data_IF_003397440781
#
_entry.id   IF_003397440781
#
_cell.length_a   1.000
_cell.length_b   1.000
_cell.length_c   1.000
_cell.angle_alpha   90.00
_cell.angle_beta   90.00
_cell.angle_gamma   90.00
#
_symmetry.space_group_name_H-M   'P 1'
#
loop_
_entity.id
_entity.type
_entity.pdbx_description
1 polymer ?
#
# COMPACT_ATOMS: atom_id res chain seq x y z
N UNK A 1 -6.61 0.89 70.00
CA UNK A 1 -6.39 1.99 69.57
C UNK A 1 -5.24 2.39 69.01
N UNK A 2 -4.80 2.70 67.77
CA UNK A 2 -5.70 3.31 66.87
C UNK A 2 -5.31 2.28 65.37
N UNK A 3 -6.11 2.92 64.52
CA UNK A 3 -5.88 2.25 63.09
C UNK A 3 -4.80 1.81 62.55
N UNK A 4 -4.68 0.87 60.99
CA UNK A 4 -4.24 0.87 59.85
C UNK A 4 -3.55 2.02 59.06
N UNK A 5 -2.49 1.45 58.06
CA UNK A 5 -2.15 2.00 57.07
C UNK A 5 -1.97 0.74 56.13
N UNK A 6 -3.04 0.14 55.53
CA UNK A 6 -2.91 -0.67 54.32
C UNK A 6 -2.03 0.52 52.95
N UNK A 7 -1.11 0.33 53.14
CA UNK A 7 -0.61 0.92 51.72
C UNK A 7 -1.12 0.10 50.38
N UNK A 8 -2.35 0.40 49.93
CA UNK A 8 -2.56 0.36 48.02
C UNK A 8 -1.43 0.58 47.38
N UNK A 9 -1.35 0.15 46.36
CA UNK A 9 -0.58 0.35 45.31
C UNK A 9 -1.24 1.24 44.34
N UNK A 10 -1.57 2.62 44.12
CA UNK A 10 -2.15 3.21 43.17
C UNK A 10 -1.72 2.65 42.22
N UNK A 11 -2.83 2.37 41.01
CA UNK A 11 -2.45 1.82 39.43
C UNK A 11 -1.90 3.15 38.69
N UNK A 12 -1.51 2.51 37.95
CA UNK A 12 -0.23 3.49 37.16
C UNK A 12 -1.94 4.14 36.49
N UNK A 13 -1.97 5.62 36.76
CA UNK A 13 -2.22 6.41 35.86
C UNK A 13 -1.98 6.55 34.17
N UNK A 14 -1.87 5.91 33.51
CA UNK A 14 -1.54 5.71 32.31
C UNK A 14 -1.98 7.46 31.61
N UNK A 15 -0.87 8.14 32.09
CA UNK A 15 -0.90 9.36 31.31
C UNK A 15 -1.31 9.17 29.80
N UNK A 16 -1.88 10.36 29.22
CA UNK A 16 -2.32 10.74 27.76
C UNK A 16 -0.97 10.61 26.69
N UNK A 17 -0.11 11.08 27.85
CA UNK A 17 1.21 11.27 26.86
C UNK A 17 2.13 10.30 27.08
N UNK A 18 2.04 9.31 28.10
CA UNK A 18 2.74 8.09 28.37
C UNK A 18 2.29 6.93 27.19
N UNK A 19 1.01 7.13 26.91
CA UNK A 19 -0.14 6.26 25.60
C UNK A 19 0.39 6.58 24.34
N UNK A 20 0.96 8.28 23.82
CA UNK A 20 0.99 8.65 22.78
C UNK A 20 2.54 8.32 22.54
N UNK A 21 3.71 8.60 23.46
CA UNK A 21 5.12 7.94 23.68
C UNK A 21 4.93 6.51 23.10
N UNK A 22 4.59 5.43 23.68
CA UNK A 22 4.21 4.08 23.82
C UNK A 22 4.33 3.67 22.09
N UNK A 23 3.26 4.28 21.44
CA UNK A 23 2.52 4.22 20.08
C UNK A 23 3.96 4.87 19.26
N UNK A 24 4.07 5.96 19.46
CA UNK A 24 5.50 6.38 18.43
C UNK A 24 6.79 5.72 18.43
N UNK A 25 7.26 4.96 20.11
CA UNK A 25 8.18 3.81 20.24
C UNK A 25 7.97 2.88 19.54
N UNK A 26 6.69 2.37 19.00
CA UNK A 26 6.25 1.13 18.67
C UNK A 26 6.31 1.40 17.13
N UNK A 27 5.75 2.84 16.91
CA UNK A 27 6.29 2.78 14.79
C UNK A 27 7.83 2.61 14.67
N UNK A 28 8.36 3.34 15.63
CA UNK A 28 9.76 3.34 15.56
C UNK A 28 10.54 2.77 15.47
N UNK A 29 9.91 1.30 16.25
CA UNK A 29 10.95 0.25 16.14
C UNK A 29 9.89 -1.57 15.50
N UNK A 30 8.44 -0.90 14.98
CA UNK A 30 7.71 -1.94 13.91
C UNK A 30 8.56 -2.20 12.79
N UNK A 31 8.53 -3.78 12.82
CA UNK A 31 9.06 -4.23 11.41
C UNK A 31 8.18 -3.60 10.15
N UNK A 32 8.99 -4.19 9.11
CA UNK A 32 8.01 -3.65 7.75
C UNK A 32 6.68 -4.43 7.45
N UNK A 33 6.64 -5.51 8.22
CA UNK A 33 5.26 -6.80 8.16
C UNK A 33 3.73 -5.77 8.63
N UNK A 34 4.67 -5.11 9.86
CA UNK A 34 3.33 -4.57 10.58
C UNK A 34 3.26 -3.08 9.85
N UNK A 35 4.33 -2.55 9.63
CA UNK A 35 3.86 -1.08 9.15
C UNK A 35 3.14 -1.45 7.74
N UNK A 36 3.32 -2.44 7.33
CA UNK A 36 2.49 -3.06 5.67
C UNK A 36 0.77 -3.25 6.52
N UNK A 37 0.93 -3.96 7.44
CA UNK A 37 -0.28 -3.73 7.83
C UNK A 37 -1.53 -3.00 8.34
N UNK A 38 -0.37 -2.12 9.19
CA UNK A 38 -1.49 -0.84 9.49
C UNK A 38 -1.86 -0.13 8.45
N UNK A 39 -1.28 -0.06 7.11
CA UNK A 39 -1.63 0.82 5.82
C UNK A 39 -2.44 0.01 5.34
N UNK A 40 -2.95 -1.59 4.93
CA UNK A 40 -4.12 -2.20 4.97
C UNK A 40 -5.01 -2.14 5.53
N UNK A 41 -4.30 -2.25 7.04
CA UNK A 41 -6.28 -2.35 7.68
C UNK A 41 -6.71 -1.38 8.34
N UNK A 42 -6.45 0.19 8.11
CA UNK A 42 -6.81 1.07 8.75
C UNK A 42 -7.93 1.69 7.42
N UNK A 43 -9.06 2.20 7.74
CA UNK A 43 -10.42 2.47 7.22
C UNK A 43 -10.34 4.54 6.97
N UNK A 44 -10.35 4.25 5.63
CA UNK A 44 -10.16 3.46 4.24
C UNK A 44 -8.70 3.18 4.24
N UNK A 45 -8.96 2.02 3.82
CA UNK A 45 -7.30 1.48 3.31
C UNK A 45 -6.57 2.61 2.65
N UNK A 46 -5.31 2.84 2.84
CA UNK A 46 -4.21 3.62 2.58
C UNK A 46 -3.57 3.31 0.40
N UNK A 47 -3.34 2.02 1.04
CA UNK A 47 -2.53 1.48 0.22
C UNK A 47 -3.06 -0.70 -0.21
N UNK A 48 -3.56 -0.92 -1.03
CA UNK A 48 -3.91 -2.64 -1.72
C UNK A 48 -2.87 -3.41 -1.59
N UNK A 49 -2.96 -4.21 -0.54
CA UNK A 49 -2.01 -5.46 -0.14
C UNK A 49 -0.79 -5.77 -1.48
N UNK A 50 -1.40 -5.87 -2.51
CA UNK A 50 -0.70 -6.54 -3.64
C UNK A 50 0.27 -5.20 -4.75
N UNK A 51 -0.53 -3.96 -3.95
CA UNK A 51 0.47 -2.44 -4.50
C UNK A 51 1.20 -2.26 -3.40
N UNK A 52 1.62 -2.62 -2.51
CA UNK A 52 2.32 -2.17 -1.26
C UNK A 52 3.85 -2.84 -1.45
N UNK A 53 4.93 -2.43 -1.84
CA UNK A 53 6.54 -2.44 -1.74
C UNK A 53 6.84 -1.83 -0.24
N UNK A 54 8.05 -1.46 -0.29
CA UNK A 54 8.84 -1.18 0.62
C UNK A 54 7.57 -0.70 1.53
N UNK A 55 8.03 -0.79 3.21
CA UNK A 55 7.61 0.32 4.42
C UNK A 55 8.52 1.16 4.84
N UNK A 56 8.56 2.18 5.69
CA UNK A 56 9.49 2.27 6.80
C UNK A 56 8.46 3.54 7.31
N UNK A 57 9.05 3.89 8.44
CA UNK A 57 9.02 4.82 9.42
C UNK A 57 9.83 5.44 10.09
N UNK A 58 9.11 7.36 10.33
CA UNK A 58 9.42 7.99 10.75
C UNK A 58 9.41 8.66 11.89
N UNK A 59 9.57 8.92 12.96
CA UNK A 59 8.67 9.48 14.34
C UNK A 59 9.03 10.80 14.43
N UNK A 60 8.65 11.26 15.73
CA UNK A 60 9.10 12.61 15.92
C UNK A 60 9.72 13.50 15.19
N UNK A 61 8.98 13.57 13.87
CA UNK A 61 9.73 14.45 12.78
C UNK A 61 9.13 16.17 12.80
N UNK A 62 10.32 16.66 12.98
CA UNK A 62 10.05 18.38 13.21
C UNK A 62 9.55 18.88 12.30
N UNK A 63 8.65 20.14 12.54
CA UNK A 63 7.76 20.84 11.38
C UNK A 63 8.27 22.13 11.78
N UNK A 64 8.59 22.94 10.61
CA UNK A 64 9.17 24.44 11.52
C UNK A 64 8.14 24.97 12.13
N UNK A 65 8.35 25.56 13.48
CA UNK A 65 7.39 25.86 14.54
C UNK A 65 7.48 25.12 15.77
N UNK A 66 8.66 24.46 16.04
CA UNK A 66 8.03 23.94 17.48
C UNK A 66 7.65 22.70 17.96
N UNK A 67 6.79 22.26 16.63
CA UNK A 67 5.94 21.71 16.65
C UNK A 67 6.55 20.51 16.21
N UNK A 68 6.46 18.55 16.90
CA UNK A 68 6.80 17.79 16.12
C UNK A 68 5.82 16.81 15.44
N UNK A 69 5.53 16.15 14.54
CA UNK A 69 4.55 15.05 13.98
C UNK A 69 5.13 13.86 14.81
N UNK A 70 3.84 12.87 14.94
CA UNK A 70 3.96 11.82 15.30
C UNK A 70 4.89 10.63 14.47
N UNK A 71 4.07 11.06 13.36
CA UNK A 71 5.37 10.07 12.40
C UNK A 71 5.08 10.63 10.97
N UNK A 72 5.84 9.69 10.58
CA UNK A 72 5.37 9.59 8.41
C UNK A 72 5.55 8.38 8.12
N UNK A 73 4.83 7.62 7.52
CA UNK A 73 5.01 6.42 6.93
C UNK A 73 5.66 7.08 5.65
N UNK A 74 6.68 6.12 4.82
CA UNK A 74 6.96 6.15 3.62
C UNK A 74 6.65 4.71 2.88
N UNK A 75 6.15 4.49 1.83
CA UNK A 75 5.52 3.31 1.15
C UNK A 75 6.00 3.41 -0.36
N UNK A 76 6.08 2.03 -1.04
CA UNK A 76 6.08 2.08 -2.33
C UNK A 76 4.78 2.09 -2.66
N UNK A 77 4.13 1.78 -3.80
CA UNK A 77 2.99 1.92 -4.59
C UNK A 77 3.80 1.05 -5.90
N UNK A 78 3.54 -0.36 -5.83
CA UNK A 78 3.92 -0.98 -7.04
C UNK A 78 3.10 -1.07 -8.15
N UNK A 79 3.28 -0.43 -9.32
CA UNK A 79 2.39 -0.64 -10.25
C UNK A 79 2.90 -1.81 -11.18
N UNK A 80 3.71 -2.42 -11.30
CA UNK A 80 4.03 -3.99 -12.06
C UNK A 80 4.58 -5.10 -11.00
N UNK A 81 3.74 -6.23 -11.59
CA UNK A 81 4.03 -7.39 -10.08
C UNK A 81 4.53 -8.49 -11.18
N UNK A 82 5.72 -9.16 -11.03
CA UNK A 82 6.60 -10.35 -11.91
C UNK A 82 5.13 -11.35 -11.28
N UNK A 83 4.74 -11.73 -12.76
CA UNK A 83 3.52 -12.96 -12.76
C UNK A 83 4.71 -14.42 -11.75
N UNK A 84 3.48 -15.15 -11.13
CA UNK A 84 4.57 -15.89 -10.25
C UNK A 84 4.84 -17.30 -11.04
N UNK A 85 4.82 -17.40 -12.22
CA UNK A 85 5.52 -18.43 -13.36
C UNK A 85 5.26 -18.09 -14.42
N UNK A 86 6.32 -17.81 -14.81
CA UNK A 86 6.10 -18.00 -16.92
C UNK A 86 5.30 -18.99 -17.50
N UNK A 87 5.17 -20.00 -16.61
CA UNK A 87 4.63 -21.52 -17.25
C UNK A 87 3.12 -21.43 -17.26
N UNK A 88 2.80 -21.22 -16.20
CA UNK A 88 1.27 -20.39 -15.55
C UNK A 88 0.78 -19.38 -16.51
N UNK A 89 0.85 -18.30 -17.09
CA UNK A 89 0.86 -17.42 -17.79
C UNK A 89 0.83 -18.21 -19.21
N UNK A 90 1.62 -18.89 -19.60
CA UNK A 90 1.67 -20.16 -20.72
C UNK A 90 0.53 -20.91 -21.44
N UNK A 91 0.46 -21.33 -19.92
CA UNK A 91 -0.71 -22.26 -19.67
C UNK A 91 -2.19 -21.81 -20.00
N UNK A 92 -2.50 -20.57 -19.48
CA UNK A 92 -3.13 -19.75 -19.35
C UNK A 92 -4.04 -19.26 -20.71
N UNK A 93 -2.70 -18.78 -21.37
CA UNK A 93 -2.65 -18.54 -22.29
C UNK A 93 -3.30 -19.54 -23.53
N UNK A 94 -2.11 -20.82 -23.08
CA UNK A 94 -2.42 -22.37 -24.57
C UNK A 94 -3.94 -22.91 -23.81
N UNK A 95 -4.46 -22.67 -22.32
CA UNK A 95 -5.64 -23.44 -22.07
C UNK A 95 -6.98 -23.40 -22.73
N UNK A 96 -7.28 -21.89 -23.56
CA UNK A 96 -8.07 -21.28 -24.38
C UNK A 96 -7.92 -21.11 -25.90
N UNK A 97 -6.63 -21.64 -26.32
CA UNK A 97 -6.63 -21.71 -27.78
C UNK A 97 -5.59 -22.77 -28.38
N UNK A 98 -5.79 -23.38 -29.76
CA UNK A 98 -5.53 -24.29 -30.37
C UNK A 98 -3.97 -24.13 -30.67
N UNK A 99 -3.39 -24.94 -30.03
CA UNK A 99 -1.73 -25.42 -29.93
C UNK A 99 -1.18 -24.50 -31.24
N UNK A 100 -1.72 -25.12 -32.70
CA UNK A 100 -1.34 -24.45 -33.85
C UNK A 100 -1.80 -22.58 -33.92
N UNK A 101 -2.23 -22.22 -32.94
CA UNK A 101 -2.66 -20.97 -33.23
C UNK A 101 -1.88 -20.06 -31.86
N UNK A 102 -1.28 -20.83 -31.15
CA UNK A 102 -0.54 -20.62 -30.19
C UNK A 102 0.51 -19.65 -30.02
N UNK A 103 1.53 -19.69 -31.03
CA UNK A 103 2.49 -18.74 -31.34
C UNK A 103 2.47 -17.18 -32.05
N UNK A 104 0.94 -17.43 -32.52
CA UNK A 104 0.60 -15.95 -33.09
C UNK A 104 -0.43 -15.28 -31.89
N UNK A 105 -0.42 -15.94 -30.69
CA UNK A 105 -1.21 -15.15 -30.20
C UNK A 105 -0.46 -14.66 -28.94
N UNK A 106 0.70 -15.47 -28.39
CA UNK A 106 1.95 -15.16 -27.91
C UNK A 106 2.92 -13.59 -28.83
N UNK A 107 2.59 -13.56 -30.00
CA UNK A 107 2.89 -12.86 -31.34
C UNK A 107 2.19 -11.59 -31.30
N UNK A 108 0.69 -11.63 -30.19
CA UNK A 108 -0.03 -10.66 -30.58
C UNK A 108 0.29 -9.92 -29.02
N UNK A 109 0.70 -10.83 -27.86
CA UNK A 109 1.12 -9.78 -26.58
C UNK A 109 2.55 -9.19 -26.39
N UNK A 110 3.48 -9.46 -27.67
CA UNK A 110 4.69 -8.24 -27.79
C UNK A 110 4.64 -7.62 -29.28
N UNK A 111 3.74 -7.33 -29.95
CA UNK A 111 3.63 -6.62 -30.93
C UNK A 111 4.37 -5.47 -30.95
N UNK A 112 4.12 -4.42 -30.20
CA UNK A 112 4.91 -3.69 -29.57
C UNK A 112 5.99 -3.49 -28.48
N UNK A 113 6.92 -2.10 -28.77
CA UNK A 113 8.06 -2.58 -28.12
C UNK A 113 8.68 -1.06 -27.61
N UNK A 114 9.03 -1.19 -26.09
CA UNK A 114 8.86 0.17 -25.65
C UNK A 114 10.35 0.78 -25.81
N UNK A 115 11.72 2.07 -25.27
CA UNK A 115 12.70 2.24 -25.64
C UNK A 115 13.14 1.95 -24.50
N UNK A 116 14.66 1.64 -24.20
CA UNK A 116 15.28 1.32 -23.21
C UNK A 116 15.57 2.03 -22.01
N UNK A 117 15.12 1.55 -20.99
CA UNK A 117 14.86 1.80 -19.93
C UNK A 117 16.24 1.13 -19.02
N UNK A 118 16.52 2.82 -18.07
CA UNK A 118 17.61 2.35 -17.24
C UNK A 118 17.19 2.25 -15.95
N UNK A 119 16.94 0.93 -15.02
CA UNK A 119 16.53 0.81 -13.79
C UNK A 119 17.68 1.45 -12.55
N UNK A 120 18.90 1.28 -12.89
CA UNK A 120 19.97 1.85 -11.84
C UNK A 120 20.97 1.91 -13.08
N UNK A 121 21.83 2.42 -12.28
CA UNK A 121 22.99 3.29 -12.93
C UNK A 121 24.52 3.14 -12.16
N UNK A 122 25.78 2.86 -12.24
CA UNK A 122 26.22 2.73 -11.44
C UNK A 122 26.24 2.10 -9.95
N UNK A 123 26.04 1.13 -9.97
CA UNK A 123 25.41 0.28 -8.88
C UNK A 123 26.41 -0.91 -8.54
N UNK A 124 26.62 -1.06 -7.29
CA UNK A 124 27.26 -1.68 -6.39
C UNK A 124 26.50 -3.54 -6.61
N UNK A 125 27.21 -4.72 -6.59
CA UNK A 125 26.74 -6.30 -6.88
C UNK A 125 25.59 -5.84 -5.60
N UNK A 126 25.72 -5.40 -4.82
CA UNK A 126 24.86 -5.09 -3.67
C UNK A 126 23.31 -4.57 -4.23
N UNK A 127 24.11 -3.42 -4.30
CA UNK A 127 22.29 -2.71 -4.88
C UNK A 127 22.09 -3.59 -6.25
N UNK A 128 22.32 -3.74 -6.76
CA UNK A 128 21.66 -4.78 -8.07
C UNK A 128 21.34 -6.04 -7.58
N UNK A 129 21.81 -6.47 -6.85
CA UNK A 129 20.90 -7.82 -6.09
C UNK A 129 19.52 -7.68 -5.72
N UNK A 130 19.74 -6.16 -4.40
CA UNK A 130 19.05 -5.41 -3.51
C UNK A 130 17.67 -5.10 -4.66
N UNK A 131 18.06 -4.66 -5.79
CA UNK A 131 16.84 -3.96 -6.77
C UNK A 131 15.85 -4.95 -7.39
N UNK A 132 16.84 -6.01 -7.77
CA UNK A 132 16.27 -7.29 -8.75
C UNK A 132 15.51 -8.18 -7.42
N UNK A 133 15.91 -8.27 -6.11
CA UNK A 133 15.23 -8.95 -5.35
C UNK A 133 13.80 -8.19 -5.22
N UNK A 134 14.11 -6.86 -5.02
CA UNK A 134 13.14 -6.02 -4.43
C UNK A 134 11.94 -6.41 -5.60
N UNK A 135 11.69 -6.18 -6.92
CA UNK A 135 11.16 -6.72 -7.99
C UNK A 135 10.51 -7.78 -8.08
N UNK A 136 10.82 -8.88 -7.32
CA UNK A 136 10.07 -10.03 -6.98
C UNK A 136 10.92 -10.92 -7.66
N UNK A 137 11.93 -11.30 -8.05
CA UNK A 137 12.84 -11.97 -8.59
C UNK A 137 13.52 -13.15 -7.21
N UNK A 138 13.43 -14.37 -7.61
CA UNK A 138 13.77 -15.26 -6.22
C UNK A 138 15.46 -15.49 -6.52
N UNK A 139 16.40 -15.84 -5.14
CA UNK A 139 17.20 -15.61 -5.35
C UNK A 139 17.82 -16.58 -6.51
N UNK A 140 17.75 -17.30 -6.73
CA UNK A 140 18.20 -18.33 -7.91
C UNK A 140 18.17 -17.63 -9.63
N UNK A 141 17.19 -16.70 -9.82
CA UNK A 141 16.86 -15.64 -10.83
C UNK A 141 17.69 -14.54 -10.89
N UNK A 142 17.71 -14.14 -9.38
CA UNK A 142 18.55 -13.01 -9.22
C UNK A 142 20.45 -13.48 -9.48
N UNK A 143 20.70 -14.47 -9.48
CA UNK A 143 22.28 -14.90 -9.93
C UNK A 143 21.99 -15.48 -11.02
N UNK A 144 21.31 -15.85 -11.89
CA UNK A 144 21.11 -15.75 -13.10
C UNK A 144 21.70 -14.62 -13.96
N UNK A 145 20.70 -13.66 -13.81
CA UNK A 145 20.47 -12.18 -14.62
C UNK A 145 21.27 -11.33 -14.26
N UNK A 146 22.27 -11.39 -12.85
CA UNK A 146 23.43 -10.81 -12.70
C UNK A 146 24.73 -11.43 -13.34
N UNK A 147 24.74 -12.33 -13.90
CA UNK A 147 26.06 -13.19 -14.06
C UNK A 147 25.45 -13.41 -15.96
N UNK A 148 24.30 -12.21 -16.36
CA UNK A 148 24.43 -12.62 -18.04
C UNK A 148 25.64 -12.03 -18.43
N UNK A 149 25.97 -12.79 -19.99
CA UNK A 149 26.82 -11.38 -20.32
C UNK A 149 25.77 -10.07 -20.93
N UNK A 150 27.04 -9.22 -21.24
CA UNK A 150 26.84 -7.69 -22.15
C UNK A 150 25.33 -7.70 -22.67
N UNK A 151 25.87 -8.69 -24.24
CA UNK A 151 24.73 -9.14 -25.21
C UNK A 151 23.07 -9.76 -24.33
N UNK A 152 23.29 -10.86 -23.27
CA UNK A 152 22.22 -11.58 -23.16
C UNK A 152 21.16 -10.77 -22.11
N UNK A 153 19.87 -11.41 -22.64
CA UNK A 153 18.97 -10.77 -21.75
C UNK A 153 18.15 -11.74 -21.34
N UNK A 154 17.33 -11.64 -19.98
CA UNK A 154 16.74 -12.27 -19.51
C UNK A 154 15.42 -11.99 -19.54
N UNK A 155 14.73 -13.08 -19.65
CA UNK A 155 12.92 -12.32 -20.12
C UNK A 155 11.93 -13.06 -18.75
N UNK A 156 10.95 -12.04 -18.87
CA UNK A 156 10.12 -12.67 -17.40
C UNK A 156 8.86 -12.16 -17.85
N UNK A 157 7.87 -12.64 -17.50
CA UNK A 157 6.48 -12.06 -17.77
C UNK A 157 5.80 -11.01 -16.75
N UNK A 158 5.30 -10.31 -17.14
CA UNK A 158 4.58 -9.00 -15.81
C UNK A 158 3.26 -8.66 -15.92
N UNK A 159 2.37 -8.26 -14.93
CA UNK A 159 1.35 -7.53 -14.98
C UNK A 159 1.64 -6.32 -14.72
N UNK A 160 0.67 -5.61 -15.13
CA UNK A 160 0.47 -4.10 -14.69
C UNK A 160 -1.22 -4.31 -13.87
N UNK A 161 -1.28 -3.17 -12.96
CA UNK A 161 -1.99 -2.70 -11.95
C UNK A 161 -2.81 -1.95 -12.86
N UNK A 162 -4.11 -2.00 -13.21
CA UNK A 162 -5.11 -1.34 -13.07
C UNK A 162 -5.17 -0.20 -12.19
N UNK A 163 -6.11 0.87 -12.86
CA UNK A 163 -6.71 1.82 -11.62
C UNK A 163 -7.20 1.03 -10.11
N UNK A 164 -7.67 0.44 -10.40
CA UNK A 164 -8.84 -0.64 -9.63
C UNK A 164 -7.84 -1.59 -8.68
N UNK A 165 -6.65 -1.82 -9.35
CA UNK A 165 -5.71 -3.05 -8.88
C UNK A 165 -5.46 -4.62 -9.29
N UNK A 166 -6.43 -4.65 -10.61
CA UNK A 166 -6.50 -5.84 -10.92
C UNK A 166 -5.37 -5.76 -12.45
N UNK A 167 -4.95 -7.46 -12.36
CA UNK A 167 -3.55 -7.26 -13.12
C UNK A 167 -4.87 -7.16 -14.65
N UNK A 168 -3.79 -6.40 -15.59
CA UNK A 168 -3.90 -5.95 -16.90
C UNK A 168 -3.68 -7.40 -17.47
N UNK A 169 -3.65 -7.82 -19.24
CA UNK A 169 -2.80 -8.30 -20.14
C UNK A 169 -1.23 -7.94 -19.66
N UNK A 170 -0.89 -9.50 -19.84
CA UNK A 170 0.44 -9.60 -19.80
C UNK A 170 1.47 -9.29 -20.73
N UNK A 171 2.49 -8.35 -20.06
CA UNK A 171 3.78 -8.23 -20.91
C UNK A 171 5.30 -8.82 -20.21
N UNK A 172 6.04 -8.58 -21.73
CA UNK A 172 7.33 -9.67 -21.21
C UNK A 172 8.34 -8.37 -21.36
N UNK A 173 9.09 -8.61 -20.24
CA UNK A 173 10.17 -7.75 -20.30
C UNK A 173 11.29 -8.35 -20.10
N UNK A 174 12.31 -7.63 -20.74
CA UNK A 174 13.87 -8.39 -21.10
C UNK A 174 14.46 -7.30 -19.65
N UNK A 175 15.29 -7.85 -19.39
CA UNK A 175 16.22 -7.66 -18.51
C UNK A 175 17.71 -7.83 -18.93
N UNK A 176 18.86 -7.07 -18.64
CA UNK A 176 20.41 -6.79 -18.29
C UNK A 176 20.66 -6.19 -17.38
N UNK A 177 21.98 -6.90 -17.03
CA UNK A 177 22.96 -6.06 -16.18
C UNK A 177 23.81 -5.60 -17.64
N UNK A 178 24.34 -4.80 -17.37
CA UNK A 178 26.18 -4.48 -17.97
C UNK A 178 26.91 -4.04 -16.96
N UNK A 179 27.82 -5.16 -16.52
CA UNK A 179 28.90 -5.18 -15.75
C UNK A 179 30.04 -4.20 -15.99
N UNK A 180 30.81 -3.14 -15.92
CA UNK A 180 31.85 -2.65 -16.50
C UNK A 180 33.32 -2.85 -15.40
N UNK A 181 34.36 -2.72 -16.10
CA UNK A 181 35.59 -3.31 -15.07
C UNK A 181 36.21 -2.58 -13.56
N UNK A 182 34.82 -1.52 -13.44
CA UNK A 182 35.53 -0.89 -12.05
C UNK A 182 34.37 -2.09 -10.84
N UNK A 183 33.96 -3.05 -11.09
CA UNK A 183 32.87 -3.56 -10.57
C UNK A 183 31.52 -3.54 -10.51
N UNK A 184 30.86 -2.04 -11.21
CA UNK A 184 29.52 -1.57 -11.07
C UNK A 184 28.85 -1.67 -11.93
N UNK A 185 27.54 -1.96 -12.07
CA UNK A 185 26.70 -2.32 -12.93
C UNK A 185 25.63 -1.60 -13.48
N UNK A 186 25.36 -1.46 -14.52
CA UNK A 186 23.56 -0.62 -14.98
C UNK A 186 22.45 -1.77 -15.65
N UNK A 187 21.52 -1.64 -14.39
CA UNK A 187 20.52 -2.43 -14.83
C UNK A 187 19.89 -1.80 -15.98
N UNK A 188 19.33 -2.40 -17.32
CA UNK A 188 18.44 -1.94 -18.26
C UNK A 188 17.21 -2.65 -18.34
N UNK A 189 16.13 -2.47 -18.97
CA UNK A 189 15.09 -3.11 -19.60
C UNK A 189 14.60 -2.35 -20.62
N UNK A 190 14.29 -3.49 -21.59
CA UNK A 190 12.91 -3.61 -22.41
C UNK A 190 11.47 -4.05 -21.95
N UNK A 191 10.42 -3.71 -22.70
CA UNK A 191 9.13 -3.91 -22.30
C UNK A 191 8.57 -4.66 -24.03
N UNK A 192 8.12 -6.04 -24.21
CA UNK A 192 7.47 -6.13 -25.21
C UNK A 192 5.76 -6.58 -25.06
N UNK A 193 4.99 -5.39 -25.38
CA UNK A 193 3.46 -5.47 -25.12
C UNK A 193 2.08 -5.49 -26.25
N UNK A 194 1.44 -5.86 -25.66
CA UNK A 194 0.31 -6.12 -26.84
C UNK A 194 -0.40 -4.55 -27.48
N UNK A 195 -0.54 -3.63 -27.02
CA UNK A 195 -1.32 -2.32 -27.35
C UNK A 195 -0.65 -0.86 -26.18
N UNK A 196 -1.04 -1.50 -25.32
CA UNK A 196 -0.77 -0.42 -24.34
C UNK A 196 0.25 0.24 -23.82
N UNK A 197 1.05 0.56 -23.78
CA UNK A 197 2.12 0.70 -23.02
C UNK A 197 2.41 0.51 -21.62
N UNK A 198 2.78 -0.68 -21.04
CA UNK A 198 3.03 -0.85 -19.98
C UNK A 198 3.60 0.48 -18.84
N UNK A 199 3.80 0.50 -17.95
CA UNK A 199 3.85 1.47 -16.49
C UNK A 199 5.82 1.31 -16.46
N UNK A 200 6.41 2.36 -16.49
CA UNK A 200 7.59 2.29 -16.15
C UNK A 200 8.03 1.03 -15.09
N UNK A 201 9.33 0.80 -14.74
CA UNK A 201 9.63 0.13 -13.38
C UNK A 201 9.93 1.55 -12.52
N UNK A 202 8.71 1.90 -12.08
CA UNK A 202 8.55 2.99 -10.78
C UNK A 202 8.10 2.62 -9.75
N UNK A 203 8.41 2.25 -8.54
CA UNK A 203 7.61 2.24 -7.47
C UNK A 203 7.61 3.78 -7.06
N UNK A 204 6.18 4.24 -7.32
CA UNK A 204 5.88 5.52 -6.25
C UNK A 204 6.53 5.84 -5.18
N UNK A 205 7.34 6.73 -4.46
CA UNK A 205 7.21 7.00 -3.56
C UNK A 205 6.18 7.72 -2.84
N UNK A 206 5.26 7.15 -2.54
CA UNK A 206 4.26 7.81 -1.42
C UNK A 206 4.57 7.78 0.41
N UNK A 207 4.01 8.52 0.83
CA UNK A 207 4.34 9.49 2.11
C UNK A 207 2.62 9.18 2.87
N UNK A 208 2.64 9.20 4.39
CA UNK A 208 1.38 8.95 4.99
C UNK A 208 1.69 10.00 6.27
N UNK A 209 1.42 10.91 6.25
CA UNK A 209 1.15 11.71 8.01
C UNK A 209 0.60 10.68 8.82
N UNK A 210 1.07 10.53 10.02
CA UNK A 210 0.47 9.66 11.14
C UNK A 210 0.40 10.64 12.46
N UNK A 211 -0.64 10.73 12.84
CA UNK A 211 -1.24 11.70 13.99
C UNK A 211 -1.61 10.73 15.14
N UNK A 212 -1.20 10.80 16.28
CA UNK A 212 -1.52 9.53 17.20
C UNK A 212 -2.66 10.43 17.84
N UNK A 213 -3.72 10.16 18.04
CA UNK A 213 -4.81 10.82 18.75
C UNK A 213 -4.53 10.61 20.16
N UNK A 214 -5.02 11.27 20.78
CA UNK A 214 -5.11 10.82 23.22
C UNK A 214 -6.78 11.47 22.70
N UNK A 215 -7.51 10.78 23.79
CA UNK A 215 -8.19 11.35 24.50
C UNK A 215 -8.50 12.99 25.00
N UNK A 216 -7.38 13.64 24.85
CA UNK A 216 -7.45 14.68 25.74
C UNK A 216 -7.68 15.81 24.35
N UNK A 217 -7.62 14.99 23.14
CA UNK A 217 -7.36 16.23 22.00
C UNK A 217 -8.56 15.93 21.17
N UNK A 218 -9.17 16.98 20.92
CA UNK A 218 -10.70 17.06 20.34
C UNK A 218 -10.18 17.17 18.78
N UNK A 219 -11.33 16.88 18.03
CA UNK A 219 -11.59 16.68 16.45
C UNK A 219 -11.24 17.74 15.94
N UNK A 220 -11.67 18.91 16.33
CA UNK A 220 -11.10 19.84 15.23
C UNK A 220 -9.43 20.01 15.53
N UNK A 221 -9.49 20.08 16.58
CA UNK A 221 -7.92 20.60 16.63
C UNK A 221 -6.92 19.76 16.55
N UNK A 222 -7.39 18.47 16.50
CA UNK A 222 -6.63 17.04 15.50
C UNK A 222 -6.58 17.76 14.21
N UNK A 223 -7.51 17.92 13.53
CA UNK A 223 -7.77 17.92 11.83
C UNK A 223 -7.59 19.45 11.90
N UNK A 224 -7.36 20.14 12.19
CA UNK A 224 -6.54 21.55 12.11
C UNK A 224 -4.70 21.73 11.93
N UNK A 225 -4.57 20.50 12.93
CA UNK A 225 -2.67 20.30 12.99
C UNK A 225 -2.57 19.03 12.11
N UNK A 226 -3.26 18.31 11.43
CA UNK A 226 -2.94 17.49 10.04
C UNK A 226 -3.27 18.35 8.93
N UNK A 227 -4.39 18.85 8.65
CA UNK A 227 -4.17 19.54 7.97
C UNK A 227 -2.86 20.95 7.33
N UNK A 228 -2.19 21.34 8.86
CA UNK A 228 -1.17 22.64 8.70
C UNK A 228 0.15 21.15 7.75
N UNK A 229 0.49 19.90 8.51
CA UNK A 229 1.49 19.82 8.57
C UNK A 229 1.45 18.90 7.10
N UNK A 230 0.41 18.30 6.23
CA UNK A 230 -0.48 18.01 5.27
C UNK A 230 0.66 19.50 3.95
N UNK A 231 -0.20 20.59 4.41
CA UNK A 231 0.44 21.61 3.96
C UNK A 231 1.95 21.72 3.75
N UNK A 232 2.28 21.97 5.14
CA UNK A 232 4.05 22.27 5.41
C UNK A 232 4.80 21.42 4.39
N UNK A 233 4.40 20.17 4.33
CA UNK A 233 5.56 18.99 4.14
C UNK A 233 5.07 18.66 2.77
N UNK A 234 3.81 18.74 1.75
CA UNK A 234 3.24 18.68 1.10
C UNK A 234 3.01 16.79 0.81
N UNK A 235 2.38 16.63 1.97
CA UNK A 235 2.02 14.92 1.91
C UNK A 235 0.77 14.79 1.95
N UNK A 236 0.09 14.25 1.28
CA UNK A 236 -1.40 13.95 0.60
C UNK A 236 -2.30 13.04 1.71
N UNK A 237 -1.36 12.19 1.60
CA UNK A 237 -2.29 10.97 2.82
C UNK A 237 -2.54 11.62 4.26
N UNK A 238 -3.01 10.71 5.03
CA UNK A 238 -3.28 10.58 6.46
C UNK A 238 -3.92 9.84 7.09
N UNK A 239 -3.24 9.58 8.17
CA UNK A 239 -3.46 7.86 9.19
C UNK A 239 -3.98 8.57 10.35
N UNK A 240 -4.94 8.38 10.95
CA UNK A 240 -5.23 8.72 12.55
C UNK A 240 -4.56 7.61 13.04
N UNK A 241 -3.61 7.39 14.59
CA UNK A 241 -3.56 6.13 15.28
C UNK A 241 -4.66 6.41 16.64
N UNK A 242 -5.41 5.64 17.38
CA UNK A 242 -6.14 5.87 18.37
C UNK A 242 -6.82 5.06 19.18
N UNK A 243 -6.94 4.93 20.59
CA UNK A 243 -7.00 3.86 21.17
C UNK A 243 -8.85 3.57 21.16
N UNK A 244 -9.39 4.69 21.01
CA UNK A 244 -10.75 5.24 21.24
C UNK A 244 -11.09 6.12 20.16
N UNK A 245 -11.76 6.03 19.36
CA UNK A 245 -12.46 6.94 18.53
C UNK A 245 -14.05 6.41 17.96
N UNK A 246 -14.78 7.71 18.81
CA UNK A 246 -16.37 7.46 18.27
C UNK A 246 -16.72 7.37 16.79
N UNK A 247 -17.82 7.15 16.88
CA UNK A 247 -17.68 6.93 15.36
C UNK A 247 -18.17 7.77 14.70
N UNK A 248 -18.70 8.93 15.53
CA UNK A 248 -19.03 10.13 14.86
C UNK A 248 -17.35 10.90 13.98
N UNK A 249 -16.99 11.49 15.20
CA UNK A 249 -15.13 11.39 14.75
C UNK A 249 -14.86 10.53 13.75
N UNK A 250 -14.53 9.29 13.74
CA UNK A 250 -14.28 8.54 12.86
C UNK A 250 -14.46 8.73 11.47
N UNK A 251 -16.17 8.41 11.44
CA UNK A 251 -16.59 9.56 10.07
C UNK A 251 -16.35 11.00 9.75
N UNK A 252 -16.54 11.73 10.76
CA UNK A 252 -16.01 12.60 10.19
C UNK A 252 -14.09 13.10 9.50
N UNK A 253 -13.39 12.27 9.94
CA UNK A 253 -11.96 12.16 9.80
C UNK A 253 -12.31 11.41 8.83
N UNK A 254 -12.61 10.41 8.26
CA UNK A 254 -13.23 9.69 6.90
C UNK A 254 -13.33 10.84 5.38
N UNK A 255 -14.37 11.26 6.30
CA UNK A 255 -15.06 12.10 5.20
C UNK A 255 -13.94 13.87 4.75
N UNK A 256 -12.63 13.68 4.88
CA UNK A 256 -11.96 14.43 5.29
C UNK A 256 -10.74 14.17 3.99
N UNK A 257 -10.92 12.73 4.17
CA UNK A 257 -9.78 11.89 3.71
C UNK A 257 -8.60 11.21 4.25
N UNK A 258 -8.92 11.28 5.45
CA UNK A 258 -8.08 10.67 6.73
C UNK A 258 -8.71 8.84 7.06
N UNK A 259 -7.52 8.12 7.01
CA UNK A 259 -7.97 7.00 7.21
C UNK A 259 -7.59 7.13 8.56
N UNK A 260 -8.11 6.35 9.23
CA UNK A 260 -8.04 5.80 10.64
C UNK A 260 -7.99 4.09 11.35
N UNK A 261 -7.25 4.19 11.84
CA UNK A 261 -6.92 2.48 12.61
C UNK A 261 -6.88 2.85 14.28
N UNK A 262 -7.15 1.98 14.64
CA UNK A 262 -8.17 1.75 16.39
C UNK A 262 -7.27 0.68 16.76
N UNK A 263 -7.13 0.42 18.33
CA UNK A 263 -5.86 -0.38 18.54
C UNK A 263 -6.85 -1.24 19.44
N UNK A 264 -7.84 -1.09 20.01
CA UNK A 264 -8.61 -2.01 20.98
C UNK A 264 -9.65 -2.53 20.15
N UNK A 265 -10.51 -2.03 19.36
CA UNK A 265 -11.29 -2.41 18.34
C UNK A 265 -11.48 -2.31 17.24
N UNK A 266 -11.69 -2.97 16.05
CA UNK A 266 -11.87 -2.56 14.56
C UNK A 266 -13.19 -1.33 14.93
N UNK A 267 -13.25 -0.28 14.19
CA UNK A 267 -14.22 0.46 14.46
C UNK A 267 -15.07 0.12 13.32
N UNK A 268 -15.98 -0.89 13.97
CA UNK A 268 -17.57 -1.11 12.71
C UNK A 268 -17.97 0.00 12.49
N UNK A 269 -17.64 0.86 11.32
CA UNK A 269 -18.41 2.07 10.65
C UNK A 269 -19.18 0.58 9.51
N UNK A 270 -20.34 0.44 10.17
CA UNK A 270 -21.60 -0.05 9.45
C UNK A 270 -21.66 1.37 8.56
N UNK A 271 -20.64 1.13 7.13
CA UNK A 271 -21.51 2.00 5.89
C UNK A 271 -22.62 1.00 5.92
N UNK A 272 -24.16 1.55 6.49
CA UNK A 272 -25.26 1.51 5.90
C UNK A 272 -25.13 2.14 4.77
N UNK A 273 -25.12 2.79 3.92
CA UNK A 273 -25.06 3.52 2.91
C UNK A 273 -26.34 4.03 2.63
N UNK A 274 -26.98 4.95 4.17
CA UNK A 274 -28.20 5.34 3.68
C UNK A 274 -28.49 6.26 2.52
N UNK A 275 -28.51 5.59 1.37
CA UNK A 275 -28.94 6.30 0.06
C UNK A 275 -30.15 7.51 0.16
N UNK A 276 -30.84 7.15 1.45
CA UNK A 276 -32.16 8.37 1.42
C UNK A 276 -31.74 9.82 1.70
N UNK A 277 -30.43 9.29 2.40
CA UNK A 277 -29.59 11.03 3.20
C UNK A 277 -28.27 11.19 2.55
N UNK A 278 -28.18 10.52 1.70
CA UNK A 278 -26.30 10.67 1.05
C UNK A 278 -26.59 12.01 0.23
N UNK A 279 -25.87 12.94 0.80
CA UNK A 279 -25.37 14.46 -0.01
C UNK A 279 -24.74 14.61 -1.54
N UNK A 280 -24.54 13.15 -1.79
CA UNK A 280 -23.92 13.27 -3.35
C UNK A 280 -24.72 13.29 -4.41
N UNK A 281 -25.37 13.87 -5.01
CA UNK A 281 -26.66 14.26 -5.97
C UNK A 281 -25.98 13.46 -7.19
N UNK A 282 -24.91 13.54 -7.79
CA UNK A 282 -24.48 12.70 -9.20
C UNK A 282 -24.67 11.31 -8.74
N UNK A 283 -24.65 10.81 -7.29
CA UNK A 283 -24.87 9.44 -6.88
C UNK A 283 -26.04 9.00 -7.56
N UNK A 284 -26.39 7.60 -8.87
CA UNK A 284 -27.40 6.93 -9.03
C UNK A 284 -28.59 6.40 -8.21
N UNK A 285 -28.16 6.18 -7.03
CA UNK A 285 -28.75 5.88 -5.48
C UNK A 285 -29.80 6.96 -4.98
N UNK A 286 -29.25 8.17 -5.25
CA UNK A 286 -29.33 9.29 -4.23
C UNK A 286 -31.09 9.30 -3.96
N UNK A 287 -31.29 9.08 -2.88
CA UNK A 287 -33.25 9.04 -2.85
C UNK A 287 -34.08 7.91 -2.46
N UNK A 288 -32.54 6.93 -3.24
CA UNK A 288 -33.30 5.20 -3.50
C UNK A 288 -33.21 4.89 -2.24
N UNK A 289 -34.35 4.33 -1.64
CA UNK A 289 -34.20 3.11 -0.45
C UNK A 289 -33.70 1.60 -0.99
N UNK A 290 -33.66 1.13 -1.75
CA UNK A 290 -33.73 0.10 -2.30
C UNK A 290 -32.53 0.50 -3.32
N UNK A 291 -30.71 -0.12 -2.33
CA UNK A 291 -29.67 -0.37 -2.64
C UNK A 291 -29.60 -1.41 -3.23
N UNK A 292 -28.65 -1.77 -4.11
CA UNK A 292 -28.27 -3.63 -4.29
C UNK A 292 -27.82 -4.26 -3.54
N UNK A 293 -26.97 -3.57 -2.19
CA UNK A 293 -26.83 -3.78 -0.92
C UNK A 293 -27.54 -3.93 0.21
N UNK A 294 -28.60 -3.27 0.17
CA UNK A 294 -29.65 -3.19 0.79
C UNK A 294 -30.69 -4.62 1.02
N UNK A 295 -30.53 -4.91 -0.36
CA UNK A 295 -31.59 -5.89 -1.38
C UNK A 295 -30.76 -7.35 -0.94
N UNK A 296 -29.30 -7.36 -1.00
CA UNK A 296 -28.59 -8.65 -0.83
C UNK A 296 -28.80 -8.86 0.89
N UNK A 297 -28.63 -8.43 1.41
CA UNK A 297 -28.81 -8.10 3.02
C UNK A 297 -30.19 -8.50 3.36
N UNK A 298 -31.14 -8.08 3.33
CA UNK A 298 -32.63 -8.72 3.54
C UNK A 298 -32.16 -10.39 3.31
N UNK A 299 -31.36 -10.82 2.20
CA UNK A 299 -31.64 -12.14 1.73
C UNK A 299 -30.30 -12.67 2.70
N UNK A 300 -29.38 -12.15 2.74
CA UNK A 300 -28.57 -13.03 3.78
C UNK A 300 -29.51 -13.40 5.32
N UNK A 301 -30.01 -12.50 5.86
CA UNK A 301 -30.82 -12.43 7.13
C UNK A 301 -32.36 -13.22 7.05
N UNK A 302 -32.40 -12.99 6.34
CA UNK A 302 -33.83 -14.47 5.88
C UNK A 302 -33.02 -15.58 5.90
N UNK A 303 -31.82 -16.09 5.88
CA UNK A 303 -31.11 -17.31 5.22
C UNK A 303 -30.74 -17.63 7.26
N UNK A 304 -30.89 -16.68 8.22
CA UNK A 304 -30.84 -17.22 9.67
C UNK A 304 -32.10 -17.54 10.57
N UNK A 305 -33.38 -17.66 9.68
CA UNK A 305 -34.72 -18.00 10.41
C UNK A 305 -34.65 -19.08 9.85
N UNK A 306 -34.26 -20.04 9.99
CA UNK A 306 -34.73 -21.94 9.86
C UNK A 306 -34.33 -22.45 11.03
#
# INVERSE_FOLDING_TARGET
MTASALTHPLPPTHSATAARDQLQIALAIADESTLKSLLIRCTPPIAQPHRLGSVSSQVGVPVDSRQAIDGILSFEDITCVLASSPEEISRQVAANIDPKKLDREYAKLTRCESELHTLGNNLTLAQAIARLSHAGFPPKQVDEIINLPNEAWHKSWWYALDEVGHFTVPFLRLMRPLRYPDGTFTLQYRDHFAQDKPPSFSTQGQKVLVEIKTPAQTFRRTIERINLFRHQMGIQKALIIGDRLTELEARGFISQGISVYTTQQPVAIHAEADCTACANFDCPMYRRPDSPVVMCRSFCLDATAE
#
